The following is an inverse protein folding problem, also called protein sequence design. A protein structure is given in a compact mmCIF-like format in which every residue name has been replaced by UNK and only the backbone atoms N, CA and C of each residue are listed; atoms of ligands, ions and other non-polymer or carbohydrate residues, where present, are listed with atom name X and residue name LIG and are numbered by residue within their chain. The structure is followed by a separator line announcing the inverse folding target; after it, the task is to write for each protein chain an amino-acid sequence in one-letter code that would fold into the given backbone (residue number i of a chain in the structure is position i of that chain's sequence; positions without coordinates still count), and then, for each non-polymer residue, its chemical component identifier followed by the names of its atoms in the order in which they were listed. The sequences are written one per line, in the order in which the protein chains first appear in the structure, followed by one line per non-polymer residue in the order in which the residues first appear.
data_IF_262268701937
#
_entry.id   IF_262268701937
#
_cell.length_a   1.000
_cell.length_b   1.000
_cell.length_c   1.000
_cell.angle_alpha   90.00
_cell.angle_beta   90.00
_cell.angle_gamma   90.00
#
_symmetry.space_group_name_H-M   'P 1'
#
loop_
_entity.id
_entity.type
_entity.pdbx_description
1 polymer ?
#
# COMPACT_ATOMS: atom_id res chain seq x y z
N UNK A 1 13.93 5.28 -6.85
CA UNK A 1 14.70 4.35 -6.86
C UNK A 1 15.69 4.21 -6.95
N UNK A 2 16.86 3.27 -6.80
CA UNK A 2 18.21 2.94 -6.74
C UNK A 2 18.13 2.24 -8.05
N UNK A 3 16.95 1.72 -8.53
CA UNK A 3 17.18 1.04 -9.55
C UNK A 3 15.75 1.87 -10.84
N UNK A 4 16.03 2.05 -11.98
CA UNK A 4 15.76 2.81 -12.71
C UNK A 4 14.24 1.91 -13.81
N UNK A 5 13.21 1.71 -13.67
CA UNK A 5 12.72 1.32 -14.48
C UNK A 5 11.31 2.09 -15.24
N UNK A 6 10.90 1.70 -16.73
CA UNK A 6 9.99 2.38 -17.42
C UNK A 6 8.30 2.32 -16.92
N UNK A 7 8.41 1.18 -16.89
CA UNK A 7 7.37 0.39 -16.78
C UNK A 7 6.50 -0.47 -14.79
N UNK A 8 6.98 -0.15 -14.21
CA UNK A 8 7.01 -0.88 -12.80
C UNK A 8 8.09 -0.15 -11.99
N UNK A 9 7.18 0.36 -10.44
CA UNK A 9 7.52 0.53 -9.54
C UNK A 9 7.17 0.33 -8.14
N UNK A 10 8.50 -0.07 -7.40
CA UNK A 10 8.05 -1.43 -6.48
C UNK A 10 9.29 -0.35 -5.19
N UNK A 11 8.56 -0.42 -4.27
CA UNK A 11 8.44 -0.03 -2.77
C UNK A 11 7.58 -0.21 -1.63
N UNK A 12 8.22 -0.60 -0.55
CA UNK A 12 7.66 -1.05 0.77
C UNK A 12 7.25 0.53 1.77
N UNK A 13 6.23 0.05 2.29
CA UNK A 13 5.78 0.85 2.84
C UNK A 13 5.48 0.61 4.36
N UNK A 14 5.77 1.22 5.37
CA UNK A 14 6.02 1.17 6.79
C UNK A 14 4.81 2.28 7.29
N UNK A 15 3.65 1.50 8.41
CA UNK A 15 3.17 2.15 8.90
C UNK A 15 3.24 1.46 10.54
N UNK A 16 3.26 2.68 11.50
CA UNK A 16 3.36 2.70 12.74
C UNK A 16 2.45 2.13 13.51
N UNK A 17 2.48 1.62 14.53
CA UNK A 17 1.08 1.28 15.09
C UNK A 17 0.21 2.78 15.37
N UNK A 18 -1.05 2.44 15.60
CA UNK A 18 -2.30 3.33 15.70
C UNK A 18 -1.90 4.66 14.64
N UNK A 19 -1.05 4.79 13.31
CA UNK A 19 -1.20 5.91 12.72
C UNK A 19 -2.28 5.81 11.53
N UNK A 20 -2.86 6.70 11.42
CA UNK A 20 -3.67 6.97 10.49
C UNK A 20 -3.34 7.62 9.16
N UNK A 21 -3.22 6.65 7.68
CA UNK A 21 -3.17 7.76 6.73
C UNK A 21 -4.08 7.63 6.14
N UNK A 22 -3.87 9.20 5.23
CA UNK A 22 -5.52 9.72 4.75
C UNK A 22 -5.78 9.12 3.74
N UNK A 23 -7.17 9.18 3.30
CA UNK A 23 -7.39 8.71 2.03
C UNK A 23 -6.97 10.16 0.84
N UNK A 24 -6.11 9.37 -0.16
CA UNK A 24 -5.69 10.07 -1.18
C UNK A 24 -6.19 9.32 -2.39
N UNK A 25 -5.43 9.88 -3.37
CA UNK A 25 -5.74 9.04 -4.65
C UNK A 25 -4.70 9.80 -6.14
N UNK A 26 -4.00 9.16 -6.65
CA UNK A 26 -3.20 9.46 -7.54
C UNK A 26 -3.82 9.61 -9.24
N UNK A 27 -3.74 10.28 -10.13
CA UNK A 27 -4.31 10.70 -11.18
C UNK A 27 -3.46 9.57 -12.49
N UNK A 28 -1.70 9.57 -12.36
CA UNK A 28 -1.37 9.21 -13.28
C UNK A 28 -0.42 8.01 -12.72
N UNK A 29 -0.87 7.38 -11.50
CA UNK A 29 -0.34 5.96 -11.41
C UNK A 29 -1.66 5.04 -10.94
N UNK A 30 -1.12 3.21 -11.42
CA UNK A 30 -2.08 2.87 -10.74
C UNK A 30 -1.00 2.28 -9.48
N UNK A 31 -2.18 1.62 -8.54
CA UNK A 31 -1.33 1.51 -7.51
C UNK A 31 -2.02 -0.04 -6.87
N UNK A 32 -0.89 -1.02 -7.15
CA UNK A 32 -1.23 -2.27 -6.04
C UNK A 32 -0.02 -2.36 -4.44
N UNK A 33 -1.29 -3.04 -3.86
CA UNK A 33 -0.70 -3.32 -2.29
C UNK A 33 -0.70 -4.38 -2.24
N UNK A 34 0.45 -5.42 -1.63
CA UNK A 34 0.56 -6.34 -1.25
C UNK A 34 1.63 -6.16 0.30
N UNK A 35 0.04 -6.79 1.55
CA UNK A 35 0.36 -7.07 2.79
C UNK A 35 1.79 -7.96 3.31
N UNK A 36 3.02 -7.47 3.17
CA UNK A 36 4.00 -8.61 3.87
C UNK A 36 4.12 -8.48 5.31
N UNK A 37 3.52 -7.85 6.08
CA UNK A 37 3.43 -8.04 7.65
C UNK A 37 2.93 -7.61 7.99
N UNK A 38 2.45 -7.83 9.29
CA UNK A 38 1.30 -6.87 10.70
C UNK A 38 -0.04 -7.16 9.98
N UNK A 39 -0.95 -6.36 10.44
CA UNK A 39 -2.52 -6.10 10.02
C UNK A 39 -2.76 -4.70 9.92
N UNK A 40 -3.81 -4.08 8.56
CA UNK A 40 -3.79 -2.46 8.59
C UNK A 40 -5.10 -2.67 8.09
N UNK A 41 -5.84 -1.43 8.17
CA UNK A 41 -7.51 -1.74 8.13
C UNK A 41 -7.58 -0.57 7.48
N UNK A 42 -8.21 -0.75 5.93
CA UNK A 42 -8.66 0.44 5.01
C UNK A 42 -10.14 1.30 5.54
N UNK A 43 -9.54 2.46 6.43
CA UNK A 43 -10.94 3.26 6.81
C UNK A 43 -12.45 2.33 7.05
N UNK A 44 -12.06 1.21 8.08
CA UNK A 44 -12.68 0.26 8.80
C UNK A 44 -13.46 -0.78 7.77
N UNK A 45 -13.42 -0.77 6.72
CA UNK A 45 -14.14 -1.54 5.45
C UNK A 45 -13.88 -2.96 5.79
N UNK A 46 -12.42 -2.81 5.79
CA UNK A 46 -11.46 -4.01 6.14
C UNK A 46 -10.25 -4.00 6.68
N UNK A 47 -9.95 -5.27 7.36
CA UNK A 47 -8.65 -6.02 7.84
C UNK A 47 -7.42 -6.50 6.53
N UNK A 48 -6.33 -6.10 6.23
CA UNK A 48 -5.53 -7.17 5.54
C UNK A 48 -4.69 -7.40 6.41
N UNK A 49 -4.06 -8.60 6.09
CA UNK A 49 -3.48 -9.29 6.72
C UNK A 49 -2.49 -9.90 5.68
N UNK A 50 -1.28 -10.32 6.45
CA UNK A 50 0.25 -11.17 5.16
C UNK A 50 -0.32 -11.45 3.91
N UNK A 51 -0.56 -11.55 2.92
CA UNK A 51 -0.38 -11.87 1.51
C UNK A 51 -1.57 -11.31 1.26
N UNK A 52 -2.90 -10.62 2.11
CA UNK A 52 -3.74 -9.70 0.94
C UNK A 52 -3.14 -9.03 -0.36
N UNK A 53 -3.86 -8.82 -1.27
CA UNK A 53 -3.91 -7.86 -2.49
C UNK A 53 -4.97 -6.66 -2.34
N UNK A 54 -4.64 -5.58 -2.10
CA UNK A 54 -5.53 -4.66 -2.72
C UNK A 54 -4.92 -3.84 -4.08
N UNK A 55 -5.77 -3.25 -4.77
CA UNK A 55 -5.87 -2.61 -6.30
C UNK A 55 -6.18 -1.11 -5.71
N UNK A 56 -5.99 -0.04 -6.14
CA UNK A 56 -6.25 0.91 -5.83
C UNK A 56 -6.41 1.81 -7.22
#
# INVERSE_FOLDING_TARGET
GPVVAERLILGFVLFAPKTTYPQHSHAEIEESYVSVSGAWSENDAAVHAPGSLFLN
#
